data_IF_345246009633
#
_entry.id   IF_345246009633
#
_cell.length_a   1.000
_cell.length_b   1.000
_cell.length_c   1.000
_cell.angle_alpha   90.00
_cell.angle_beta   90.00
_cell.angle_gamma   90.00
#
_symmetry.space_group_name_H-M   'P 1'
#
loop_
_entity.id
_entity.type
_entity.pdbx_description
1 polymer ?
#
# COMPACT_ATOMS: atom_id res chain seq x y z
N UNK A 1 -27.31 -8.50 8.26
CA UNK A 1 -26.15 -7.76 7.39
C UNK A 1 -24.89 -8.43 7.87
N UNK A 2 -24.13 -8.75 6.93
CA UNK A 2 -22.90 -9.58 7.13
C UNK A 2 -21.79 -8.21 8.17
N UNK A 3 -21.09 -8.63 8.80
CA UNK A 3 -20.44 -7.52 9.70
C UNK A 3 -19.07 -7.35 8.68
N UNK A 4 -18.82 -5.89 8.66
CA UNK A 4 -17.90 -5.45 8.14
C UNK A 4 -16.16 -5.94 7.96
N UNK A 5 -15.56 -6.60 7.14
CA UNK A 5 -14.16 -7.87 7.25
C UNK A 5 -13.35 -6.19 7.85
N UNK A 6 -12.80 -6.69 9.08
CA UNK A 6 -11.58 -6.18 9.55
C UNK A 6 -10.17 -6.18 8.89
N UNK A 7 -10.17 -7.22 7.71
CA UNK A 7 -9.12 -7.89 7.45
C UNK A 7 -9.67 -7.96 5.66
N UNK A 8 -8.97 -7.17 4.80
CA UNK A 8 -9.50 -7.06 3.50
C UNK A 8 -8.83 -7.43 2.74
N UNK A 9 -8.95 -8.32 1.33
CA UNK A 9 -7.80 -8.90 0.26
C UNK A 9 -8.21 -7.58 -0.47
N UNK A 10 -6.48 -6.91 -0.74
CA UNK A 10 -6.76 -5.91 -1.77
C UNK A 10 -5.85 -6.31 -2.89
N UNK A 11 -6.17 -7.21 -4.01
CA UNK A 11 -5.21 -6.72 -5.35
C UNK A 11 -5.51 -5.79 -5.88
N UNK A 12 -3.91 -4.83 -5.42
CA UNK A 12 -3.56 -3.66 -7.17
C UNK A 12 -4.00 -3.99 -8.58
N UNK A 13 -4.42 -3.38 -9.11
CA UNK A 13 -4.40 -3.62 -10.58
C UNK A 13 -3.04 -3.58 -11.44
N UNK A 14 -3.34 -4.86 -12.47
CA UNK A 14 -1.80 -5.23 -13.31
C UNK A 14 -1.06 -3.57 -13.55
N UNK A 15 -2.09 -3.10 -13.80
CA UNK A 15 -1.37 -1.43 -14.71
C UNK A 15 -0.71 -0.63 -14.07
N UNK A 16 -0.94 -0.80 -12.54
CA UNK A 16 -0.43 0.08 -11.80
C UNK A 16 0.40 -0.61 -10.41
N UNK A 17 0.56 -2.00 -10.48
CA UNK A 17 1.38 -2.67 -9.63
C UNK A 17 2.98 -2.40 -9.71
N UNK A 18 3.71 -2.51 -8.69
CA UNK A 18 4.84 -2.41 -7.99
C UNK A 18 4.98 -0.39 -8.48
N UNK A 19 4.01 0.21 -8.03
CA UNK A 19 3.98 1.67 -8.26
C UNK A 19 3.69 2.11 -6.63
N UNK A 20 4.50 1.94 -5.80
CA UNK A 20 4.13 2.78 -4.51
C UNK A 20 5.17 4.25 -4.54
N UNK A 21 4.44 4.36 -3.21
CA UNK A 21 4.81 6.22 -2.86
C UNK A 21 6.34 5.92 -2.44
N UNK A 22 7.20 5.26 -2.02
CA UNK A 22 8.57 5.12 -2.24
C UNK A 22 9.21 4.63 -3.24
N UNK A 23 8.54 4.49 -3.99
CA UNK A 23 9.52 4.45 -5.46
C UNK A 23 8.65 6.09 -5.92
N UNK A 24 7.62 6.52 -5.77
CA UNK A 24 7.42 7.68 -6.32
C UNK A 24 8.31 9.05 -5.61
N UNK A 25 8.76 8.45 -4.41
CA UNK A 25 9.80 9.88 -3.29
C UNK A 25 11.24 9.56 -3.63
N UNK A 26 11.52 8.39 -4.41
CA UNK A 26 12.88 8.11 -5.18
C UNK A 26 12.88 8.79 -6.19
N UNK A 27 11.75 8.73 -6.89
CA UNK A 27 12.10 9.64 -8.40
C UNK A 27 11.90 11.07 -7.81
N UNK A 28 11.57 11.33 -7.20
CA UNK A 28 11.23 12.66 -7.11
C UNK A 28 12.11 13.53 -6.21
N UNK A 29 13.35 12.43 -6.38
CA UNK A 29 14.63 13.13 -5.01
C UNK A 29 14.29 13.06 -3.69
N UNK A 30 13.16 12.62 -3.15
CA UNK A 30 13.02 12.99 -1.79
C UNK A 30 13.17 11.68 -0.54
N UNK A 31 13.80 10.94 -0.79
CA UNK A 31 13.69 9.35 0.02
C UNK A 31 13.60 9.53 1.69
N UNK A 32 13.87 11.04 1.80
CA UNK A 32 13.74 11.00 3.45
C UNK A 32 12.36 11.05 4.27
N UNK A 33 11.48 11.73 3.22
CA UNK A 33 10.32 11.29 3.19
C UNK A 33 9.44 9.94 3.62
N UNK A 34 9.51 9.15 3.09
CA UNK A 34 9.59 7.94 3.70
C UNK A 34 10.11 7.31 4.57
N UNK A 35 11.38 8.23 5.46
CA UNK A 35 11.65 7.66 6.69
C UNK A 35 10.96 8.45 7.99
N UNK A 36 10.70 9.83 7.60
CA UNK A 36 9.88 10.53 8.49
C UNK A 36 8.16 9.67 8.50
N UNK A 37 7.60 9.64 7.34
CA UNK A 37 6.39 8.60 7.78
C UNK A 37 6.54 7.41 8.54
N UNK A 38 7.73 6.31 8.42
CA UNK A 38 7.88 5.42 9.26
C UNK A 38 7.75 5.59 10.85
N UNK A 39 8.81 7.04 11.23
CA UNK A 39 8.61 7.73 12.44
C UNK A 39 7.75 7.92 13.18
N UNK A 40 6.69 9.10 12.33
CA UNK A 40 5.68 9.09 12.65
C UNK A 40 4.76 8.27 13.06
N UNK A 41 4.61 7.19 11.87
CA UNK A 41 3.95 5.80 12.06
C UNK A 41 3.84 5.51 13.60
N UNK A 42 5.58 5.47 13.66
CA UNK A 42 5.54 4.06 15.07
C UNK A 42 5.44 5.01 16.38
N UNK A 43 5.57 6.33 15.98
CA UNK A 43 4.83 7.32 17.35
C UNK A 43 3.68 7.32 17.28
N UNK A 44 2.50 7.39 16.53
CA UNK A 44 1.12 7.19 16.43
C UNK A 44 0.60 5.85 16.75
N UNK A 45 0.80 5.13 16.19
CA UNK A 45 0.48 3.75 16.18
C UNK A 45 1.22 2.57 17.43
N UNK A 46 2.31 2.68 17.57
CA UNK A 46 3.23 1.73 18.50
C UNK A 46 3.67 0.95 17.77
N UNK A 47 4.24 -0.07 18.51
CA UNK A 47 4.22 -1.36 17.80
C UNK A 47 3.16 -2.48 17.54
N UNK A 48 1.75 -1.93 16.93
CA UNK A 48 0.93 -2.81 16.70
C UNK A 48 0.21 -2.81 15.32
N UNK A 49 -0.23 -3.88 15.06
CA UNK A 49 -0.62 -3.87 13.78
C UNK A 49 -2.41 -3.10 13.45
N UNK A 50 -2.06 -2.21 13.01
CA UNK A 50 -3.50 -1.34 12.49
C UNK A 50 -4.57 -2.02 12.18
N UNK A 51 -4.20 -3.37 11.99
CA UNK A 51 -5.55 -3.77 11.40
C UNK A 51 -5.76 -5.46 12.57
N UNK A 52 -4.78 -5.66 12.76
CA UNK A 52 -5.32 -7.15 13.81
C UNK A 52 -5.07 -6.83 15.30
N UNK A 53 -4.01 -5.21 15.54
CA UNK A 53 -4.08 -4.86 17.01
C UNK A 53 -2.89 -5.59 18.04
N UNK A 54 -2.38 -6.25 17.24
CA UNK A 54 -1.48 -7.93 17.91
C UNK A 54 0.10 -6.85 17.81
N UNK A 55 0.58 -7.08 18.91
CA UNK A 55 1.70 -6.53 19.11
C UNK A 55 2.65 -6.86 17.83
N UNK A 56 3.39 -6.95 17.20
CA UNK A 56 4.56 -7.05 16.12
C UNK A 56 5.83 -6.57 16.09
N UNK A 57 7.12 -7.50 15.92
CA UNK A 57 7.83 -7.01 15.53
C UNK A 57 8.83 -7.64 14.87
N UNK A 58 9.46 -7.81 13.64
CA UNK A 58 9.37 -6.07 12.82
C UNK A 58 7.82 -5.78 12.20
N UNK A 59 7.24 -4.76 11.81
CA UNK A 59 6.17 -4.33 11.27
C UNK A 59 6.80 -3.34 9.75
N UNK A 60 5.39 -3.59 9.08
CA UNK A 60 5.72 -3.25 7.64
C UNK A 60 4.69 -1.62 7.44
N UNK A 61 5.26 -0.97 7.15
CA UNK A 61 4.46 -0.06 6.35
C UNK A 61 3.89 -0.58 5.10
N UNK A 62 2.52 -0.12 5.33
CA UNK A 62 1.15 -0.61 4.39
C UNK A 62 0.56 0.55 3.88
N UNK A 63 0.27 0.62 2.47
CA UNK A 63 -0.53 1.64 1.45
C UNK A 63 -1.78 1.47 1.62
N UNK A 64 -2.71 2.26 1.86
CA UNK A 64 -4.27 1.90 1.73
C UNK A 64 -4.81 2.86 0.65
N UNK A 65 -5.52 2.09 -0.35
CA UNK A 65 -5.85 3.06 -1.49
C UNK A 65 -7.47 2.69 -1.97
N UNK A 66 -7.95 4.10 -2.14
CA UNK A 66 -9.59 4.35 -2.59
C UNK A 66 -9.56 4.24 -4.39
N UNK A 67 -10.49 3.63 -4.71
CA UNK A 67 -10.34 3.08 -6.21
C UNK A 67 -11.66 3.97 -6.59
N UNK A 68 -11.57 4.90 -8.03
CA UNK A 68 -12.46 5.46 -8.49
C UNK A 68 -12.38 4.24 -9.95
N UNK A 69 -13.79 3.55 -9.40
CA UNK A 69 -13.52 2.84 -11.22
C UNK A 69 -14.19 3.49 -12.31
N UNK A 70 -14.54 4.77 -11.95
CA UNK A 70 -15.47 5.47 -13.64
C UNK A 70 -14.54 6.18 -13.97
N UNK A 71 -13.57 6.94 -12.88
CA UNK A 71 -12.47 8.17 -13.38
C UNK A 71 -11.03 7.24 -13.55
N UNK A 72 -10.76 5.57 -13.27
CA UNK A 72 -9.49 4.98 -13.31
C UNK A 72 -8.69 6.02 -12.17
N UNK A 73 -9.06 6.54 -11.11
CA UNK A 73 -7.90 7.34 -10.18
C UNK A 73 -7.84 6.08 -8.73
N UNK A 74 -6.57 5.75 -8.59
CA UNK A 74 -6.17 5.35 -7.90
C UNK A 74 -5.86 6.28 -6.51
N UNK A 75 -6.22 6.34 -5.27
CA UNK A 75 -6.15 7.54 -4.25
C UNK A 75 -5.41 6.65 -3.64
N UNK A 76 -4.22 7.74 -2.59
CA UNK A 76 -3.26 7.23 -1.46
C UNK A 76 -4.27 7.64 -0.55
N UNK A 77 -4.87 7.27 0.57
CA UNK A 77 -5.99 7.51 1.04
C UNK A 77 -5.16 7.29 2.67
N UNK A 78 -4.26 6.53 2.79
CA UNK A 78 -3.46 6.51 4.53
C UNK A 78 -2.24 5.33 3.84
N UNK A 79 -1.83 5.38 5.36
CA UNK A 79 -0.24 4.53 5.32
C UNK A 79 -0.68 4.14 6.34
N UNK A 80 -0.43 3.11 7.19
CA UNK A 80 -0.07 2.44 8.26
C UNK A 80 0.20 1.07 8.45
N UNK A 81 0.90 0.64 9.88
CA UNK A 81 1.94 -0.14 10.24
C UNK A 81 1.38 -1.62 10.16
N UNK A 82 1.21 -2.97 9.22
CA UNK A 82 1.45 -4.26 9.73
C UNK A 82 2.35 -5.20 9.79
N UNK A 83 1.38 -6.10 11.58
CA UNK A 83 1.79 -7.64 11.33
C UNK A 83 2.49 -7.98 9.61
N UNK A 84 3.45 -9.01 9.23
CA UNK A 84 3.89 -9.50 8.84
C UNK A 84 2.52 -10.69 8.29
N UNK A 85 1.77 -10.92 8.33
CA UNK A 85 0.66 -12.16 8.01
C UNK A 85 -0.11 -10.93 7.67
N UNK A 86 -0.85 -9.81 8.22
CA UNK A 86 -1.82 -8.85 7.65
C UNK A 86 -1.53 -8.35 6.43
N UNK A 87 0.05 -7.99 6.41
CA UNK A 87 0.52 -7.17 5.31
C UNK A 87 0.62 -8.55 3.83
N UNK A 88 0.92 -9.68 4.29
CA UNK A 88 0.60 -10.58 3.26
C UNK A 88 -0.60 -11.30 2.31
N UNK A 89 -1.47 -10.73 3.63
CA UNK A 89 -3.24 -10.87 3.24
C UNK A 89 -3.44 -9.87 2.49
N UNK A 90 -2.90 -8.32 2.52
CA UNK A 90 -3.35 -7.44 1.66
C UNK A 90 -2.72 -7.72 0.35
N UNK A 91 -1.45 -8.18 0.09
CA UNK A 91 -0.38 -8.25 -0.88
C UNK A 91 -0.69 -10.10 -1.28
N UNK A 92 -2.22 -11.05 -1.15
CA UNK A 92 -2.13 -12.36 -1.26
C UNK A 92 -1.98 -12.77 -2.72
N UNK A 93 -2.47 -11.43 -3.72
CA UNK A 93 -2.24 -12.12 -5.05
C UNK A 93 -0.62 -12.63 -5.45
N UNK A 94 0.33 -11.84 -5.07
CA UNK A 94 1.64 -12.09 -4.56
C UNK A 94 2.07 -13.44 -4.44
N UNK A 95 1.77 -13.61 -2.73
CA UNK A 95 2.27 -14.17 -1.87
C UNK A 95 1.35 -15.79 -2.08
N UNK A 96 0.02 -16.14 -2.51
CA UNK A 96 -0.43 -17.58 -2.86
C UNK A 96 -0.87 -17.63 -4.47
N UNK A 97 -0.48 -16.99 -5.29
CA UNK A 97 -0.81 -16.94 -6.45
C UNK A 97 0.49 -16.16 -7.00
N UNK A 98 1.62 -16.44 -6.78
CA UNK A 98 2.68 -16.45 -7.44
C UNK A 98 3.83 -17.71 -6.79
N UNK A 99 4.71 -18.12 -7.89
CA UNK A 99 5.95 -19.23 -7.73
C UNK A 99 6.88 -19.03 -6.79
N UNK A 100 6.93 -17.31 -7.06
CA UNK A 100 7.94 -16.61 -6.27
C UNK A 100 7.38 -16.40 -4.48
N UNK A 101 6.22 -16.13 -4.42
CA UNK A 101 5.31 -15.60 -3.41
C UNK A 101 5.54 -16.98 -2.12
N UNK A 102 5.06 -18.00 -2.89
CA UNK A 102 4.89 -19.14 -2.59
C UNK A 102 6.21 -20.06 -1.66
N UNK A 103 7.52 -19.55 -2.52
CA UNK A 103 8.75 -20.17 -2.52
C UNK A 103 9.11 -19.00 -1.12
N UNK A 104 8.75 -17.92 -1.44
CA UNK A 104 9.27 -17.23 -0.02
C UNK A 104 8.59 -17.50 1.17
N UNK A 105 7.14 -17.86 1.17
CA UNK A 105 6.47 -18.47 2.64
C UNK A 105 7.26 -19.70 3.01
N UNK A 106 7.76 -20.92 2.02
CA UNK A 106 8.21 -21.85 2.51
C UNK A 106 9.92 -21.30 3.65
N UNK A 107 10.56 -20.51 3.13
CA UNK A 107 11.34 -19.76 3.13
C UNK A 107 11.56 -19.23 4.65
N UNK A 108 10.12 -18.48 5.22
CA UNK A 108 9.53 -17.87 6.09
C UNK A 108 9.43 -18.60 7.38
N UNK A 109 9.03 -19.90 6.96
CA UNK A 109 8.52 -21.36 7.61
C UNK A 109 6.80 -20.95 7.96
N UNK A 110 6.07 -20.48 7.01
CA UNK A 110 5.00 -20.49 6.70
C UNK A 110 4.21 -21.35 5.38
N UNK A 111 2.78 -21.47 5.73
CA UNK A 111 2.38 -21.95 4.95
C UNK A 111 1.12 -21.35 4.16
N UNK A 112 0.28 -21.62 3.37
CA UNK A 112 -0.61 -21.06 2.73
C UNK A 112 -1.91 -21.37 3.45
N UNK A 113 -1.84 -21.70 4.52
CA UNK A 113 -2.69 -22.18 5.36
C UNK A 113 -3.17 -21.56 6.62
N UNK A 114 -1.46 -20.81 7.08
CA UNK A 114 -1.32 -19.93 8.31
C UNK A 114 -1.57 -18.68 7.54
N UNK A 115 -1.56 -18.42 6.68
CA UNK A 115 -2.01 -17.02 5.79
C UNK A 115 -3.38 -17.24 5.85
N UNK A 116 -4.34 -18.43 5.71
CA UNK A 116 -5.56 -18.20 5.69
C UNK A 116 -6.07 -17.94 6.84
N UNK A 117 -6.06 -18.95 7.52
CA UNK A 117 -5.78 -18.95 9.76
C UNK A 117 -5.83 -17.95 9.91
N UNK A 118 -4.81 -16.74 9.64
CA UNK A 118 -4.45 -15.36 10.16
C UNK A 118 -5.39 -14.95 9.58
N UNK A 119 -6.09 -14.79 8.34
CA UNK A 119 -7.41 -13.98 7.76
C UNK A 119 -8.69 -14.27 8.61
N UNK A 120 -8.61 -16.15 8.76
CA UNK A 120 -10.45 -15.94 9.67
C UNK A 120 -10.23 -15.83 11.24
N UNK A 121 -9.48 -15.98 11.76
CA UNK A 121 -8.70 -15.46 12.96
C UNK A 121 -9.28 -14.22 13.22
N UNK A 122 -8.80 -13.33 12.59
CA UNK A 122 -8.74 -11.15 12.32
C UNK A 122 -10.41 -11.45 12.18
N UNK A 123 -11.18 -11.68 11.08
CA UNK A 123 -12.40 -11.89 10.66
C UNK A 123 -13.24 -12.14 11.39
N UNK A 124 -12.86 -13.41 12.30
CA UNK A 124 -14.29 -14.06 12.57
C UNK A 124 -14.91 -15.09 11.52
N UNK A 125 -14.31 -15.37 10.99
CA UNK A 125 -15.08 -16.18 9.64
C UNK A 125 -14.13 -17.90 9.48
N UNK A 126 -14.80 -18.82 8.21
CA UNK A 126 -14.64 -19.29 7.83
C UNK A 126 -13.79 -19.69 6.94
N UNK A 127 -13.36 -20.86 6.87
CA UNK A 127 -12.30 -20.73 5.59
C UNK A 127 -12.89 -20.56 3.69
N UNK A 128 -14.00 -21.38 4.11
CA UNK A 128 -15.05 -21.35 2.90
C UNK A 128 -15.44 -20.10 2.87
N UNK A 129 -15.50 -19.07 3.58
CA UNK A 129 -15.89 -17.43 3.80
C UNK A 129 -14.55 -16.79 2.85
N UNK A 130 -13.80 -17.29 4.13
CA UNK A 130 -12.07 -16.64 3.16
C UNK A 130 -11.84 -16.95 1.17
N UNK A 131 -12.51 -18.30 1.38
CA UNK A 131 -12.50 -18.71 -0.11
C UNK A 131 -13.64 -17.80 -1.30
N UNK A 132 -14.77 -17.65 -0.70
CA UNK A 132 -15.78 -16.15 -1.36
C UNK A 132 -14.60 -14.75 -1.23
N UNK A 133 -14.51 -14.45 -0.07
CA UNK A 133 -14.03 -13.07 -0.51
C UNK A 133 -12.63 -13.37 -1.31
N UNK A 134 -11.85 -13.92 -0.97
CA UNK A 134 -10.37 -14.37 -2.70
C UNK A 134 -11.25 -14.18 -3.96
N UNK A 135 -12.04 -15.31 -4.09
CA UNK A 135 -12.95 -15.10 -5.40
C UNK A 135 -13.50 -13.37 -5.92
N UNK A 136 -14.11 -12.98 -5.03
CA UNK A 136 -14.69 -11.56 -5.29
C UNK A 136 -13.33 -10.74 -5.60
N UNK A 137 -12.51 -10.38 -4.44
CA UNK A 137 -11.29 -9.83 -4.77
C UNK A 137 -10.52 -10.41 -5.94
N UNK A 138 -10.42 -11.40 -6.83
CA UNK A 138 -9.81 -11.62 -7.88
C UNK A 138 -10.74 -11.38 -9.09
N UNK A 139 -12.50 -11.28 -9.16
CA UNK A 139 -13.32 -10.93 -9.99
C UNK A 139 -12.96 -9.00 -9.88
N UNK A 140 -12.92 -8.82 -8.76
CA UNK A 140 -12.64 -7.21 -8.97
C UNK A 140 -10.95 -6.73 -9.57
N UNK A 141 -10.51 -7.65 -9.37
CA UNK A 141 -8.92 -7.49 -9.69
C UNK A 141 -8.79 -7.49 -11.44
N UNK A 142 -9.14 -8.39 -11.91
CA UNK A 142 -9.49 -9.11 -13.30
C UNK A 142 -10.63 -7.71 -14.19
N UNK A 143 -11.13 -7.39 -13.73
CA UNK A 143 -11.99 -5.92 -13.91
C UNK A 143 -11.15 -5.02 -14.23
N UNK A 144 -10.45 -4.43 -13.02
CA UNK A 144 -9.99 -3.08 -12.95
C UNK A 144 -8.48 -3.47 -13.62
N UNK A 145 -8.31 -4.55 -13.92
CA UNK A 145 -6.58 -4.36 -14.41
C UNK A 145 -7.03 -4.43 -16.51
N UNK A 146 -8.04 -4.49 -16.50
CA UNK A 146 -8.44 -3.93 -18.04
C UNK A 146 -8.10 -2.58 -18.26
N UNK A 147 -8.22 -1.82 -17.25
CA UNK A 147 -7.83 -0.30 -17.51
C UNK A 147 -6.30 0.30 -17.08
N UNK A 148 -6.06 1.39 -17.35
CA UNK A 148 -4.99 2.01 -17.38
C UNK A 148 -5.76 3.09 -15.75
N UNK A 149 -4.71 2.95 -14.90
CA UNK A 149 -5.25 3.63 -13.73
C UNK A 149 -4.36 4.79 -13.63
N UNK A 150 -4.66 6.10 -13.52
CA UNK A 150 -3.69 6.90 -12.36
C UNK A 150 -3.90 7.64 -10.96
N UNK A 151 -2.32 7.52 -10.77
CA UNK A 151 -2.23 7.36 -9.28
C UNK A 151 -2.63 9.22 -8.59
N UNK A 152 -2.74 9.09 -7.52
CA UNK A 152 -3.26 10.28 -6.78
C UNK A 152 -2.84 9.78 -5.26
N UNK A 153 -1.19 10.69 -5.07
CA UNK A 153 -0.80 10.18 -3.95
C UNK A 153 -1.45 11.48 -2.71
N UNK A 154 -2.44 12.11 -2.79
CA UNK A 154 -2.53 12.69 -1.70
C UNK A 154 -2.10 13.70 -1.27
N UNK A 155 -2.08 13.65 0.25
CA UNK A 155 -1.45 13.90 1.15
C UNK A 155 -0.09 14.00 1.52
N UNK A 156 0.12 12.56 0.88
CA UNK A 156 1.84 12.07 0.45
C UNK A 156 2.34 12.99 -0.45
N UNK A 157 1.60 13.46 -1.42
CA UNK A 157 2.78 14.45 -2.54
C UNK A 157 3.52 15.27 -1.64
N UNK A 158 4.94 15.02 -2.39
CA UNK A 158 5.78 16.75 -2.08
C UNK A 158 5.38 17.44 -2.78
N UNK A 159 4.72 18.82 -1.85
CA UNK A 159 4.84 20.22 -2.12
C UNK A 159 6.26 20.35 -3.10
N UNK A 160 5.97 20.71 -4.48
CA UNK A 160 6.84 21.14 -5.09
C UNK A 160 7.53 22.37 -4.27
N UNK A 161 8.54 22.87 -3.91
CA UNK A 161 8.90 23.69 -2.87
C UNK A 161 9.38 24.58 -4.50
N UNK A 162 8.68 25.61 -4.94
CA UNK A 162 8.96 26.65 -5.73
C UNK A 162 10.98 26.97 -5.21
N UNK A 163 11.23 26.55 -5.54
CA UNK A 163 12.99 27.52 -5.85
C UNK A 163 12.97 28.46 -6.46
N UNK A 164 12.29 29.41 -6.21
CA UNK A 164 12.35 30.96 -6.71
C UNK A 164 13.83 31.32 -6.37
N UNK A 165 14.26 31.18 -7.89
CA UNK A 165 15.92 31.47 -8.64
C UNK A 165 15.39 33.08 -9.03
N UNK A 166 15.28 33.91 -8.25
CA UNK A 166 15.13 35.50 -7.60
C UNK A 166 16.88 35.69 -7.95
N UNK A 167 17.81 35.24 -9.43
CA UNK A 167 18.03 36.83 -9.60
C UNK A 167 18.98 36.36 -10.67
N UNK A 168 18.54 36.66 -11.45
CA UNK A 168 19.64 37.22 -13.15
C UNK A 168 18.48 38.12 -13.42
N UNK A 169 19.60 39.47 -13.93
CA UNK A 169 19.40 40.74 -14.45
C UNK A 169 19.56 41.89 -13.52
N UNK A 170 21.26 42.30 -13.61
CA UNK A 170 21.64 43.20 -13.81
C UNK A 170 21.92 43.66 -14.84
N UNK A 171 20.95 43.87 -15.36
CA UNK A 171 20.97 44.57 -17.06
C UNK A 171 21.95 45.63 -17.04
N UNK A 172 22.95 45.81 -18.25
CA UNK A 172 23.45 47.66 -18.26
C UNK A 172 22.47 48.73 -18.38
N UNK A 173 23.11 49.79 -17.85
CA UNK A 173 22.12 50.73 -18.32
C UNK A 173 23.11 51.96 -18.16
N UNK A 174 24.02 51.96 -19.24
CA UNK A 174 24.92 53.09 -19.99
C UNK A 174 23.92 54.23 -19.51
N UNK A 175 24.01 55.58 -19.23
CA UNK A 175 24.03 56.72 -19.54
C UNK A 175 23.94 58.03 -18.77
N UNK A 176 25.61 58.42 -18.62
CA UNK A 176 26.06 59.85 -18.76
C UNK A 176 27.49 60.49 -18.09
#
# INVERSE_FOLDING_TARGET
MPVPLKLTIELVPSTVWYASIYQYYKKTNNPQKWVEIKKELFAKEGNKCWICEKESKPLDAHEFWKYDDVKHIQRLDAIHHLCRLCHKIKHIGLWLHTEDGERMLIKEGLTKEDVIKHFCNVNKCSIADFQKFEDDALKVWAERSKDDWKQDFGAYEPKLTKSLNNSTLKQFTRDN
#
